data_IF_958178642804
#
_entry.id   IF_958178642804
#
_cell.length_a   1.000
_cell.length_b   1.000
_cell.length_c   1.000
_cell.angle_alpha   90.00
_cell.angle_beta   90.00
_cell.angle_gamma   90.00
#
_symmetry.space_group_name_H-M   'P 1'
#
loop_
_entity.id
_entity.type
_entity.pdbx_description
1 polymer ?
#
# COMPACT_ATOMS: atom_id res chain seq x y z
N UNK A 1 61.02 31.45 -36.78
CA UNK A 1 61.29 30.55 -35.76
C UNK A 1 60.09 29.43 -35.46
N UNK A 2 59.68 28.27 -35.78
CA UNK A 2 58.36 27.47 -35.15
C UNK A 2 59.48 26.17 -35.09
N UNK A 3 60.12 25.79 -34.19
CA UNK A 3 60.39 24.72 -34.26
C UNK A 3 60.33 23.58 -32.88
N UNK A 4 59.58 24.23 -31.83
CA UNK A 4 59.21 24.16 -30.12
C UNK A 4 57.80 23.72 -30.00
N UNK A 5 56.46 23.49 -31.17
CA UNK A 5 55.19 23.26 -31.07
C UNK A 5 55.27 21.22 -30.72
N UNK A 6 55.97 20.49 -31.29
CA UNK A 6 56.00 19.40 -31.99
C UNK A 6 56.10 18.55 -30.97
N UNK A 7 57.03 19.05 -29.93
CA UNK A 7 57.86 17.91 -28.83
C UNK A 7 57.29 17.72 -27.64
N UNK A 8 56.16 18.22 -27.18
CA UNK A 8 55.17 17.94 -26.30
C UNK A 8 54.44 16.57 -26.46
N UNK A 9 54.45 16.01 -27.46
CA UNK A 9 53.38 14.59 -27.73
C UNK A 9 54.46 13.45 -27.91
N UNK A 10 55.81 13.48 -27.06
CA UNK A 10 56.47 12.33 -27.21
C UNK A 10 57.16 11.92 -25.93
N UNK A 11 56.66 11.84 -24.81
CA UNK A 11 57.10 11.47 -23.68
C UNK A 11 56.58 10.01 -23.50
N UNK A 12 57.94 8.74 -22.89
CA UNK A 12 57.90 7.77 -22.86
C UNK A 12 56.40 6.78 -22.42
N UNK A 13 55.87 7.39 -21.40
CA UNK A 13 54.32 7.39 -20.79
C UNK A 13 54.02 6.80 -22.38
N UNK A 14 53.24 7.55 -22.91
CA UNK A 14 52.49 7.80 -24.35
C UNK A 14 52.94 6.33 -25.21
N UNK A 15 54.01 6.04 -25.45
CA UNK A 15 54.17 4.39 -26.01
C UNK A 15 54.34 3.44 -24.66
N UNK A 16 54.31 3.55 -23.58
CA UNK A 16 54.12 2.58 -22.82
C UNK A 16 52.21 2.24 -22.85
N UNK A 17 51.57 3.44 -23.02
CA UNK A 17 50.20 3.40 -22.77
C UNK A 17 49.28 2.72 -24.56
N UNK A 18 50.37 3.04 -25.41
CA UNK A 18 50.16 2.23 -26.66
C UNK A 18 50.67 0.50 -27.25
N UNK A 19 51.16 0.71 -25.77
CA UNK A 19 52.13 -0.76 -26.00
C UNK A 19 51.61 -2.15 -26.61
N UNK A 20 51.54 -2.39 -27.70
CA UNK A 20 50.26 -3.68 -28.13
C UNK A 20 49.97 -4.61 -27.36
N UNK A 21 51.22 -4.95 -26.38
CA UNK A 21 51.06 -5.88 -25.34
C UNK A 21 49.84 -5.59 -24.28
N UNK A 22 49.42 -4.25 -23.91
CA UNK A 22 48.58 -3.72 -23.09
C UNK A 22 46.97 -3.90 -23.75
N UNK A 23 47.12 -3.67 -25.39
CA UNK A 23 45.98 -3.51 -25.85
C UNK A 23 44.78 -4.52 -25.65
N UNK A 24 45.27 -5.78 -25.64
CA UNK A 24 44.76 -6.46 -25.30
C UNK A 24 43.86 -7.08 -24.00
N UNK A 25 44.81 -6.38 -22.71
CA UNK A 25 43.71 -6.17 -22.01
C UNK A 25 42.45 -5.11 -21.67
N UNK A 26 43.24 -3.40 -22.21
CA UNK A 26 42.56 -2.85 -22.24
C UNK A 26 41.05 -3.47 -22.75
N UNK A 27 40.84 -3.70 -24.10
CA UNK A 27 39.87 -4.44 -25.03
C UNK A 27 39.14 -5.42 -24.04
N UNK A 28 39.96 -6.26 -23.42
CA UNK A 28 38.86 -7.56 -22.36
C UNK A 28 38.52 -6.67 -21.43
N UNK A 29 39.49 -5.59 -20.20
CA UNK A 29 39.02 -4.66 -19.55
C UNK A 29 36.97 -4.16 -20.16
N UNK A 30 37.36 -3.68 -21.06
CA UNK A 30 35.95 -2.76 -21.58
C UNK A 30 35.03 -3.74 -22.35
N UNK A 31 34.96 -4.83 -22.55
CA UNK A 31 34.04 -6.44 -22.32
C UNK A 31 33.64 -6.24 -20.97
N UNK A 32 34.57 -6.34 -20.07
CA UNK A 32 33.95 -7.17 -18.78
C UNK A 32 33.39 -5.52 -18.39
N UNK A 33 33.64 -4.20 -18.38
CA UNK A 33 32.32 -3.31 -18.33
C UNK A 33 31.30 -3.58 -18.57
N UNK A 34 31.37 -3.79 -20.07
CA UNK A 34 29.85 -3.94 -20.66
C UNK A 34 29.25 -4.34 -20.69
N UNK A 35 29.90 -6.03 -20.08
CA UNK A 35 28.95 -7.09 -19.70
C UNK A 35 28.43 -6.99 -18.57
N UNK A 36 29.31 -6.47 -17.32
CA UNK A 36 29.01 -5.64 -15.86
C UNK A 36 27.38 -4.75 -16.04
N UNK A 37 27.63 -3.78 -16.82
CA UNK A 37 26.35 -2.54 -17.21
C UNK A 37 25.44 -3.41 -17.81
N UNK A 38 26.07 -4.62 -18.41
CA UNK A 38 24.52 -5.09 -19.14
C UNK A 38 24.06 -6.12 -17.98
N UNK A 39 24.59 -6.57 -17.29
CA UNK A 39 24.16 -7.57 -16.11
C UNK A 39 23.45 -6.78 -15.07
N UNK A 40 23.90 -5.54 -14.46
CA UNK A 40 23.37 -4.59 -13.67
C UNK A 40 21.76 -4.01 -14.14
N UNK A 41 21.91 -3.39 -15.70
CA UNK A 41 20.64 -3.22 -16.04
C UNK A 41 19.52 -4.80 -16.27
N UNK A 42 19.86 -5.71 -16.72
CA UNK A 42 19.25 -6.79 -16.36
C UNK A 42 18.48 -7.28 -15.10
N UNK A 43 19.21 -7.16 -14.01
CA UNK A 43 18.80 -7.23 -12.73
C UNK A 43 17.74 -6.54 -12.36
N UNK A 44 17.78 -5.24 -12.49
CA UNK A 44 16.83 -3.95 -12.71
C UNK A 44 15.62 -4.26 -13.40
N UNK A 45 15.68 -4.32 -14.43
CA UNK A 45 14.25 -4.76 -15.19
C UNK A 45 13.55 -5.68 -14.68
N UNK A 46 14.44 -6.63 -14.53
CA UNK A 46 13.79 -8.10 -14.00
C UNK A 46 13.42 -7.90 -12.29
N UNK A 47 13.75 -6.97 -11.86
CA UNK A 47 13.42 -6.44 -10.33
C UNK A 47 11.69 -5.56 -10.55
N UNK A 48 11.82 -4.77 -11.44
CA UNK A 48 11.20 -3.55 -11.82
C UNK A 48 9.47 -4.83 -12.37
N UNK A 49 10.10 -5.63 -13.23
CA UNK A 49 8.89 -6.66 -13.85
C UNK A 49 8.19 -7.07 -12.49
N UNK A 50 9.24 -7.93 -11.54
CA UNK A 50 8.38 -8.93 -10.44
C UNK A 50 7.57 -7.64 -9.85
N UNK A 51 7.94 -6.47 -9.30
CA UNK A 51 7.09 -5.25 -8.74
C UNK A 51 5.98 -5.14 -9.63
N UNK A 52 5.66 -5.34 -10.67
CA UNK A 52 4.92 -5.00 -11.21
C UNK A 52 3.57 -6.42 -11.63
N UNK A 53 4.06 -7.23 -11.34
CA UNK A 53 3.77 -8.08 -11.66
C UNK A 53 3.00 -8.72 -9.95
N UNK A 54 3.82 -8.25 -9.11
CA UNK A 54 3.50 -8.42 -7.41
C UNK A 54 1.91 -7.20 -7.53
N UNK A 55 2.15 -6.23 -7.76
CA UNK A 55 1.42 -4.95 -7.69
C UNK A 55 -0.08 -5.54 -8.47
N UNK A 56 0.00 -5.88 -9.73
CA UNK A 56 -1.24 -6.26 -10.28
C UNK A 56 -2.06 -7.82 -9.77
N UNK A 57 -0.96 -8.82 -9.42
CA UNK A 57 -1.52 -9.95 -8.54
C UNK A 57 -2.39 -9.36 -7.41
N UNK A 58 -1.71 -8.43 -6.49
CA UNK A 58 -2.50 -7.60 -5.26
C UNK A 58 -3.83 -7.17 -5.58
N UNK A 59 -3.25 -6.25 -6.80
CA UNK A 59 -5.37 -5.56 -7.34
C UNK A 59 -6.12 -7.01 -7.94
N UNK A 60 -5.58 -7.49 -8.73
CA UNK A 60 -6.67 -8.75 -8.94
C UNK A 60 -7.10 -9.21 -7.68
N UNK A 61 -6.52 -10.20 -6.76
CA UNK A 61 -6.67 -10.53 -5.61
C UNK A 61 -7.86 -9.44 -4.79
N UNK A 62 -7.39 -8.11 -4.83
CA UNK A 62 -8.48 -7.22 -4.40
C UNK A 62 -9.79 -7.04 -5.05
N UNK A 63 -9.42 -6.90 -6.51
CA UNK A 63 -10.89 -7.15 -6.96
C UNK A 63 -11.78 -8.63 -6.90
N UNK A 64 -10.89 -9.45 -6.78
CA UNK A 64 -11.74 -10.78 -6.81
C UNK A 64 -12.68 -10.79 -5.41
N UNK A 65 -11.92 -10.52 -4.34
CA UNK A 65 -12.83 -10.17 -3.02
C UNK A 65 -13.54 -9.37 -2.92
N UNK A 66 -13.61 -8.24 -3.64
CA UNK A 66 -14.33 -7.24 -4.37
C UNK A 66 -15.69 -7.58 -4.49
N UNK A 67 -16.15 -8.73 -5.62
CA UNK A 67 -17.01 -9.07 -6.59
C UNK A 67 -17.25 -10.59 -5.42
N UNK A 68 -16.64 -11.16 -5.14
CA UNK A 68 -17.18 -11.93 -3.74
C UNK A 68 -17.87 -11.60 -2.99
N UNK A 69 -17.48 -10.28 -2.80
CA UNK A 69 -18.19 -9.58 -1.66
C UNK A 69 -19.73 -8.94 -2.32
N UNK A 70 -19.66 -8.85 -3.09
CA UNK A 70 -20.74 -7.87 -4.15
C UNK A 70 -21.91 -9.22 -4.16
N UNK A 71 -21.22 -10.41 -4.63
CA UNK A 71 -22.17 -11.69 -4.32
C UNK A 71 -22.86 -12.29 -3.20
N UNK A 72 -22.04 -12.04 -2.37
CA UNK A 72 -22.50 -12.07 -1.46
C UNK A 72 -24.06 -11.45 -0.91
N UNK A 73 -23.45 -9.90 -1.00
CA UNK A 73 -24.32 -8.84 -0.73
C UNK A 73 -25.83 -9.27 -1.56
N UNK A 74 -25.60 -9.86 -3.00
CA UNK A 74 -26.41 -9.62 -3.61
C UNK A 74 -27.31 -10.88 -2.86
N UNK A 75 -26.89 -12.21 -2.60
CA UNK A 75 -27.29 -12.87 -2.10
C UNK A 75 -28.16 -12.74 -0.62
N UNK A 76 -27.83 -12.26 0.06
CA UNK A 76 -28.16 -11.46 0.69
C UNK A 76 -29.95 -10.93 0.86
N UNK A 77 -29.72 -10.10 -0.38
CA UNK A 77 -30.83 -8.99 -0.61
C UNK A 77 -31.81 -10.27 -1.14
N UNK A 78 -31.70 -11.50 -1.06
CA UNK A 78 -32.31 -12.42 -2.63
C UNK A 78 -33.07 -13.02 -0.96
N UNK A 79 -32.65 -13.04 0.05
CA UNK A 79 -32.76 -14.15 1.27
C UNK A 79 -34.26 -13.69 1.91
N UNK A 80 -35.59 -14.95 2.06
CA UNK A 80 -36.33 -14.34 2.88
C UNK A 80 -36.43 -13.71 4.02
N UNK A 81 -35.16 -13.32 4.77
CA UNK A 81 -34.70 -12.75 5.70
C UNK A 81 -34.55 -11.43 5.72
N UNK A 82 -34.15 -11.37 4.46
CA UNK A 82 -33.88 -9.50 4.06
C UNK A 82 -35.14 -9.05 3.74
N UNK A 83 -36.19 -10.12 2.81
CA UNK A 83 -37.41 -9.65 2.66
C UNK A 83 -38.30 -9.02 4.07
N UNK A 84 -37.92 -9.92 5.36
CA UNK A 84 -38.79 -9.89 6.29
C UNK A 84 -38.58 -8.34 6.83
N UNK A 85 -37.24 -8.97 6.92
CA UNK A 85 -36.70 -7.42 8.06
C UNK A 85 -37.16 -5.78 6.59
N UNK A 86 -36.73 -6.66 5.43
CA UNK A 86 -37.48 -4.60 4.89
C UNK A 86 -38.90 -4.85 4.97
N UNK A 87 -39.81 -5.56 4.87
CA UNK A 87 -41.40 -5.70 5.24
C UNK A 87 -41.60 -4.93 6.98
N UNK A 88 -40.23 -5.27 7.76
CA UNK A 88 -41.03 -4.96 8.85
C UNK A 88 -40.24 -3.06 9.14
N UNK A 89 -39.26 -2.79 8.41
CA UNK A 89 -38.79 -1.48 8.44
C UNK A 89 -39.33 -0.60 7.47
N UNK A 90 -39.64 -1.06 6.77
CA UNK A 90 -40.31 -0.22 5.35
C UNK A 90 -42.13 -0.12 5.57
N UNK A 91 -42.64 -1.16 5.51
CA UNK A 91 -44.06 -1.41 5.59
C UNK A 91 -44.48 -1.39 7.05
N UNK A 92 -43.67 -1.61 7.73
CA UNK A 92 -44.40 -1.81 9.42
C UNK A 92 -45.56 -2.56 9.45
N UNK A 93 -44.69 -4.36 8.98
CA UNK A 93 -45.69 -5.45 8.64
C UNK A 93 -44.83 -6.38 9.68
N UNK A 94 -45.92 -7.44 10.21
CA UNK A 94 -45.30 -8.38 10.84
C UNK A 94 -45.63 -9.61 10.97
N UNK A 95 -44.98 -10.87 11.48
CA UNK A 95 -45.13 -12.01 10.75
C UNK A 95 -46.82 -12.46 11.51
N UNK A 96 -47.65 -13.30 10.46
CA UNK A 96 -48.64 -14.01 11.49
C UNK A 96 -48.49 -14.42 12.86
N UNK A 97 -49.37 -13.55 13.09
CA UNK A 97 -48.92 -14.27 15.23
C UNK A 97 -48.25 -13.32 15.63
N UNK A 98 -47.72 -12.37 15.18
CA UNK A 98 -47.19 -11.36 15.73
C UNK A 98 -47.81 -9.95 16.33
N UNK A 99 -47.02 -9.46 17.11
CA UNK A 99 -47.80 -7.94 17.54
C UNK A 99 -46.79 -6.77 17.24
N UNK A 100 -47.37 -5.66 16.65
CA UNK A 100 -46.21 -4.51 16.77
C UNK A 100 -46.86 -3.56 17.26
N UNK A 101 -45.77 -3.11 17.95
CA UNK A 101 -45.51 -1.86 19.45
C UNK A 101 -45.47 -0.54 18.94
N UNK A 102 -45.94 0.22 18.19
CA UNK A 102 -45.52 1.46 18.31
C UNK A 102 -45.01 2.50 19.43
N UNK A 103 -43.56 2.62 19.80
CA UNK A 103 -43.39 3.24 21.42
C UNK A 103 -42.64 4.12 20.86
N UNK A 104 -43.35 5.38 21.29
CA UNK A 104 -43.04 7.10 21.43
C UNK A 104 -41.25 6.93 21.72
N UNK A 105 -40.25 7.52 20.88
CA UNK A 105 -38.76 8.17 21.17
C UNK A 105 -38.22 8.14 22.69
N UNK A 106 -39.35 8.78 22.94
CA UNK A 106 -38.88 9.70 24.43
C UNK A 106 -39.48 8.45 25.50
N UNK A 107 -40.13 7.33 25.76
CA UNK A 107 -40.42 6.33 25.94
C UNK A 107 -39.49 5.00 25.78
N UNK A 108 -38.89 4.83 24.64
CA UNK A 108 -37.98 3.95 24.66
C UNK A 108 -36.56 4.19 24.67
N UNK A 109 -36.00 5.60 24.70
CA UNK A 109 -34.79 5.94 25.33
C UNK A 109 -34.91 6.16 26.64
N UNK A 110 -35.81 6.52 27.46
CA UNK A 110 -35.62 6.72 28.81
C UNK A 110 -35.01 5.70 29.38
N UNK A 111 -34.85 4.41 29.28
CA UNK A 111 -34.06 3.10 29.65
C UNK A 111 -32.75 2.83 29.31
N UNK A 112 -32.53 3.44 28.40
CA UNK A 112 -31.31 3.19 27.61
C UNK A 112 -29.65 3.74 28.13
N UNK A 113 -29.55 3.02 28.78
CA UNK A 113 -28.51 3.43 29.18
C UNK A 113 -27.46 4.17 27.97
N UNK A 114 -26.49 4.88 27.97
CA UNK A 114 -26.07 6.24 27.16
C UNK A 114 -25.03 5.56 27.51
N UNK A 115 -24.32 5.05 28.31
CA UNK A 115 -23.12 4.43 28.48
C UNK A 115 -22.78 2.87 27.38
N UNK A 116 -23.90 2.54 27.27
CA UNK A 116 -23.61 1.17 26.69
C UNK A 116 -23.71 1.59 25.07
N UNK A 117 -24.26 2.28 24.67
CA UNK A 117 -24.61 3.00 23.15
C UNK A 117 -22.88 2.81 22.86
N UNK A 118 -22.44 2.18 21.38
CA UNK A 118 -21.24 2.03 20.77
C UNK A 118 -20.94 3.36 20.13
N UNK A 119 -22.25 4.58 20.15
CA UNK A 119 -21.72 5.85 20.13
C UNK A 119 -20.79 6.60 20.89
N UNK A 120 -21.13 6.06 22.05
CA UNK A 120 -20.13 6.84 22.66
C UNK A 120 -18.50 6.51 23.01
N UNK A 121 -18.11 5.38 22.54
CA UNK A 121 -16.80 4.97 22.20
C UNK A 121 -16.08 5.70 21.48
N UNK A 122 -16.73 6.82 20.64
CA UNK A 122 -15.99 7.50 19.53
C UNK A 122 -15.67 9.08 19.99
N UNK A 123 -15.91 9.65 21.18
CA UNK A 123 -15.64 10.83 21.69
C UNK A 123 -14.11 10.38 22.56
N UNK A 124 -13.23 10.21 21.63
CA UNK A 124 -11.83 10.80 21.45
C UNK A 124 -11.58 12.07 21.72
N UNK A 125 -11.27 12.34 23.09
CA UNK A 125 -10.95 13.51 23.34
C UNK A 125 -9.89 14.13 22.26
N UNK A 126 -10.35 15.19 21.19
CA UNK A 126 -9.35 16.70 20.00
C UNK A 126 -8.29 16.05 20.07
N UNK A 127 -7.14 15.61 20.16
CA UNK A 127 -6.09 15.68 20.89
C UNK A 127 -5.24 16.67 19.93
N UNK A 128 -4.77 17.46 20.72
CA UNK A 128 -4.32 19.04 20.32
C UNK A 128 -3.12 18.62 19.78
N UNK A 129 -2.49 17.87 20.05
CA UNK A 129 -1.18 17.55 19.70
C UNK A 129 -0.52 17.76 18.26
N UNK A 130 0.39 18.06 17.92
CA UNK A 130 0.63 18.10 16.17
C UNK A 130 1.13 17.08 15.58
N UNK A 131 0.67 17.27 14.09
CA UNK A 131 0.95 16.18 13.90
C UNK A 131 2.00 15.33 13.58
N UNK A 132 3.44 15.82 14.14
CA UNK A 132 4.88 15.07 14.13
C UNK A 132 4.58 14.50 15.29
N UNK A 133 4.24 15.03 16.74
CA UNK A 133 4.29 14.52 17.84
C UNK A 133 2.98 12.90 17.83
N UNK A 134 2.37 12.97 16.93
CA UNK A 134 0.83 11.80 17.36
C UNK A 134 1.55 10.80 15.84
N UNK A 135 2.28 11.41 15.04
CA UNK A 135 3.07 10.04 13.90
C UNK A 135 4.52 9.51 14.95
N UNK A 136 4.88 10.15 15.76
CA UNK A 136 6.15 9.63 16.11
C UNK A 136 5.31 8.65 16.97
N UNK A 137 4.70 8.84 17.89
CA UNK A 137 3.90 8.11 19.19
C UNK A 137 3.84 6.79 18.44
N UNK A 138 2.75 6.87 17.01
CA UNK A 138 2.02 6.11 16.60
C UNK A 138 3.41 5.03 15.89
N UNK A 139 4.50 5.31 15.83
CA UNK A 139 5.94 4.57 15.10
C UNK A 139 6.23 4.26 16.44
N UNK A 140 6.39 4.79 17.92
CA UNK A 140 6.93 4.35 18.82
C UNK A 140 5.90 2.82 19.50
N UNK A 141 4.47 3.46 19.33
CA UNK A 141 4.20 2.37 19.80
C UNK A 141 3.71 0.89 19.38
N UNK A 142 3.92 1.39 17.64
CA UNK A 142 3.85 -0.32 16.89
C UNK A 142 5.33 -0.80 16.76
N UNK A 143 6.54 -0.29 16.98
CA UNK A 143 7.65 -0.81 17.43
C UNK A 143 7.66 -1.68 18.89
N UNK A 144 6.84 -1.10 19.81
CA UNK A 144 6.82 -1.56 21.04
C UNK A 144 5.79 -2.92 21.27
N UNK A 145 5.05 -2.78 20.11
CA UNK A 145 3.84 -4.10 20.12
C UNK A 145 2.39 -2.98 20.90
N UNK A 146 2.33 -1.82 21.36
CA UNK A 146 1.72 -1.35 21.98
C UNK A 146 0.76 -1.38 20.87
N UNK A 147 -0.83 -1.67 21.24
CA UNK A 147 -2.00 -1.49 20.47
C UNK A 147 -2.02 0.06 19.99
N UNK A 148 -2.53 0.35 18.71
CA UNK A 148 -2.22 1.42 18.34
C UNK A 148 -3.91 2.06 18.32
N UNK A 149 -4.33 3.02 19.18
CA UNK A 149 -5.38 3.72 19.61
C UNK A 149 -5.42 4.27 17.92
N UNK A 150 -5.93 3.93 17.40
CA UNK A 150 -6.72 4.17 16.18
C UNK A 150 -8.18 5.10 16.65
N UNK A 151 -7.59 6.23 17.24
CA UNK A 151 -8.48 7.44 18.03
C UNK A 151 -9.09 8.21 16.89
#
# INVERSE_FOLDING_TARGET
MPQQIKNFWNSKKRQQLTDVRNIGLYIFAIIVLAITWSGIKTVQKNYELQKQVSTLQQQNAVLQLQNENTELENKYFQTNQYLELAARQYFGLAAPGEKILLVPKDVAMKYVDVNLSPQNSAKSSEDKRSRYAKNFQAWRDFLLGRKVSID
#
